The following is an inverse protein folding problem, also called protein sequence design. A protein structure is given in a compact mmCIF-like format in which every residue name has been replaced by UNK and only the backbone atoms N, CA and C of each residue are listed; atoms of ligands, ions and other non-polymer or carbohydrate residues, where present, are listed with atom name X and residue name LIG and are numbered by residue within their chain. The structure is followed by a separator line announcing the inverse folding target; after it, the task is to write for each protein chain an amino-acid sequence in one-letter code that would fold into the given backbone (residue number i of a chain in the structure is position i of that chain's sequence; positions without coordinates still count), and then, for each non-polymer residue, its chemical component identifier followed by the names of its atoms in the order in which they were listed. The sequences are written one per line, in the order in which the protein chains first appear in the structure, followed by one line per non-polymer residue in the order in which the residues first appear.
data_IF_702201321078
#
_entry.id   IF_702201321078
#
_cell.length_a   1.000
_cell.length_b   1.000
_cell.length_c   1.000
_cell.angle_alpha   90.00
_cell.angle_beta   90.00
_cell.angle_gamma   90.00
#
_symmetry.space_group_name_H-M   'P 1'
#
loop_
_entity.id
_entity.type
_entity.pdbx_description
1 polymer ?
#
# COMPACT_ATOMS: atom_id res chain seq x y z
N UNK A 1 -3.51 -24.53 11.67
CA UNK A 1 -4.14 -24.25 11.30
C UNK A 1 -4.13 -25.07 9.70
N UNK A 2 -5.66 -25.09 9.25
CA UNK A 2 -5.88 -26.43 8.02
C UNK A 2 -4.85 -25.02 6.98
N UNK A 3 -4.10 -25.43 5.97
CA UNK A 3 -4.44 -24.87 4.58
C UNK A 3 -5.13 -23.75 4.13
N UNK A 4 -7.00 -24.09 3.97
CA UNK A 4 -7.75 -23.37 4.25
C UNK A 4 -7.74 -22.21 4.83
N UNK A 5 -8.13 -22.76 6.14
CA UNK A 5 -8.39 -21.78 7.21
C UNK A 5 -6.94 -20.74 7.13
N UNK A 6 -5.61 -21.12 6.68
CA UNK A 6 -4.49 -20.01 6.39
C UNK A 6 -4.59 -19.05 5.00
N UNK A 7 -5.58 -19.65 3.84
CA UNK A 7 -5.14 -18.86 3.31
C UNK A 7 -6.98 -17.85 3.72
N UNK A 8 -7.84 -18.06 4.19
CA UNK A 8 -8.58 -17.13 4.33
C UNK A 8 -8.51 -16.48 5.32
N UNK A 9 -7.59 -16.59 6.30
CA UNK A 9 -7.03 -15.10 7.03
C UNK A 9 -5.98 -14.46 6.31
N UNK A 10 -5.10 -15.10 5.39
CA UNK A 10 -4.58 -14.03 4.65
C UNK A 10 -5.44 -12.94 3.80
N UNK A 11 -6.30 -13.91 3.19
CA UNK A 11 -7.26 -12.72 2.09
C UNK A 11 -7.70 -11.86 3.38
N UNK A 12 -8.68 -12.37 4.44
CA UNK A 12 -8.71 -11.30 5.28
C UNK A 12 -8.04 -10.35 5.59
N UNK A 13 -6.69 -10.36 5.90
CA UNK A 13 -6.14 -9.47 6.03
C UNK A 13 -5.30 -8.46 4.45
N UNK A 14 -5.28 -9.11 4.18
CA UNK A 14 -4.99 -8.35 2.89
C UNK A 14 -6.01 -7.50 2.20
N UNK A 15 -7.37 -7.86 2.26
CA UNK A 15 -8.41 -6.89 2.09
C UNK A 15 -8.48 -6.02 3.15
N UNK A 16 -8.29 -6.00 4.00
CA UNK A 16 -8.44 -4.83 5.23
C UNK A 16 -7.10 -3.97 5.31
N UNK A 17 -5.57 -5.07 5.02
CA UNK A 17 -4.40 -3.79 4.40
C UNK A 17 -4.93 -3.27 3.42
N UNK A 18 -5.67 -3.64 1.74
CA UNK A 18 -5.82 -2.84 0.86
C UNK A 18 -7.04 -1.45 1.12
N UNK A 19 -7.61 -1.55 2.35
CA UNK A 19 -8.51 -0.25 2.68
C UNK A 19 -7.52 0.48 2.58
N UNK A 20 -6.22 1.04 3.43
CA UNK A 20 -5.52 1.97 3.25
C UNK A 20 -5.63 2.66 2.15
N UNK A 21 -4.67 1.92 0.65
CA UNK A 21 -4.68 2.37 -0.32
C UNK A 21 -5.56 3.27 -1.21
N UNK A 22 -7.24 2.36 -0.97
CA UNK A 22 -8.23 2.70 -0.99
C UNK A 22 -8.52 4.05 -0.88
N UNK A 23 -8.68 3.81 0.38
CA UNK A 23 -9.16 5.11 1.41
C UNK A 23 -8.10 6.09 1.37
N UNK A 24 -6.98 6.06 1.47
CA UNK A 24 -5.81 7.66 1.48
C UNK A 24 -5.71 8.09 0.00
N UNK A 25 -5.67 6.84 -0.89
CA UNK A 25 -5.56 7.56 -2.27
C UNK A 25 -6.57 7.95 -2.98
N UNK A 26 -8.24 7.48 -2.80
CA UNK A 26 -9.28 8.13 -3.09
C UNK A 26 -9.30 9.53 -2.32
N UNK A 27 -9.37 10.10 -1.10
CA UNK A 27 -9.78 10.95 -0.45
C UNK A 27 -8.85 12.14 -1.02
N UNK A 28 -7.08 11.27 -1.20
CA UNK A 28 -5.90 12.17 -1.62
C UNK A 28 -6.37 12.61 -3.60
N UNK A 29 -7.01 11.87 -4.10
CA UNK A 29 -7.28 12.12 -5.57
C UNK A 29 -8.63 13.29 -5.51
N UNK A 30 -9.44 13.32 -4.79
CA UNK A 30 -10.65 14.19 -4.17
C UNK A 30 -10.32 15.73 -3.57
N UNK A 31 -9.31 15.57 -2.80
CA UNK A 31 -9.09 16.67 -1.94
C UNK A 31 -7.92 17.65 -2.06
N UNK A 32 -7.09 16.47 -2.96
CA UNK A 32 -5.74 17.10 -2.96
C UNK A 32 -4.95 16.81 -1.69
N UNK A 33 -3.66 18.07 -1.66
CA UNK A 33 -3.09 17.85 -0.41
C UNK A 33 -3.78 18.49 0.73
N UNK A 34 -4.83 19.29 0.26
CA UNK A 34 -5.31 19.81 1.14
C UNK A 34 -5.44 19.25 2.97
N UNK A 35 -5.89 18.09 2.72
CA UNK A 35 -5.49 17.56 4.43
C UNK A 35 -4.57 17.10 4.81
N UNK A 36 -3.78 17.08 4.09
CA UNK A 36 -2.15 17.38 4.84
C UNK A 36 -1.71 18.08 5.38
N UNK A 37 -1.60 18.49 6.77
CA UNK A 37 -0.99 19.43 6.96
C UNK A 37 -1.88 21.06 6.61
N UNK A 38 -1.53 22.09 7.26
CA UNK A 38 -2.47 23.44 6.84
C UNK A 38 -1.06 24.74 6.33
N UNK A 39 -0.85 23.73 5.05
CA UNK A 39 0.08 24.82 4.30
C UNK A 39 -0.93 26.21 3.92
N UNK A 40 0.07 27.31 3.82
CA UNK A 40 -1.04 28.39 3.69
C UNK A 40 -0.99 28.53 2.07
N UNK A 41 0.16 28.18 1.18
CA UNK A 41 0.07 27.88 -0.30
C UNK A 41 -0.18 26.04 -0.73
N UNK A 42 -1.03 26.50 -1.83
CA UNK A 42 -0.06 24.55 -2.43
C UNK A 42 -0.19 25.14 -4.19
N UNK A 43 1.31 25.16 -4.25
CA UNK A 43 1.92 25.27 -5.98
C UNK A 43 0.97 24.31 -6.82
N UNK A 44 0.24 24.70 -7.93
CA UNK A 44 -0.32 23.81 -8.83
C UNK A 44 0.16 22.58 -9.43
N UNK A 45 1.39 23.13 -9.58
CA UNK A 45 2.14 21.66 -9.94
C UNK A 45 2.61 20.79 -8.97
N UNK A 46 2.53 20.99 -7.53
CA UNK A 46 2.41 20.03 -6.55
C UNK A 46 1.02 19.40 -5.89
N UNK A 47 0.35 20.26 -6.24
CA UNK A 47 -1.28 19.43 -6.12
C UNK A 47 -1.80 18.41 -7.68
N UNK A 48 -1.17 18.82 -8.87
CA UNK A 48 -1.48 17.88 -9.45
C UNK A 48 -0.15 16.58 -9.54
N UNK A 49 1.01 16.99 -9.21
CA UNK A 49 1.72 15.38 -9.20
C UNK A 49 1.16 14.78 -7.83
N UNK A 50 0.76 15.62 -6.65
CA UNK A 50 0.23 14.83 -5.51
C UNK A 50 -1.14 14.41 -5.95
N UNK A 51 -1.72 14.21 -6.99
CA UNK A 51 -3.52 13.80 -7.17
C UNK A 51 -2.70 12.46 -7.92
N UNK A 52 -2.02 12.53 -9.39
CA UNK A 52 -1.26 11.86 -9.75
C UNK A 52 -0.66 10.83 -9.12
N UNK A 53 0.08 10.95 -8.01
CA UNK A 53 1.19 9.93 -7.21
C UNK A 53 -0.54 9.14 -6.71
N UNK A 54 -1.32 9.85 -5.74
CA UNK A 54 -2.56 9.35 -5.16
C UNK A 54 -3.34 8.37 -5.79
N UNK A 55 -3.69 8.77 -7.27
CA UNK A 55 -4.74 8.01 -8.22
C UNK A 55 -3.70 6.81 -9.07
N UNK A 56 -2.31 6.53 -8.43
CA UNK A 56 -1.39 5.68 -8.67
C UNK A 56 -1.29 4.62 -7.31
N UNK A 57 -1.81 5.08 -6.52
CA UNK A 57 -1.94 3.96 -5.11
C UNK A 57 -3.17 4.10 -5.15
N UNK A 58 -3.94 4.66 -5.13
CA UNK A 58 -5.33 4.45 -5.23
C UNK A 58 -5.49 2.82 -5.75
N UNK A 59 -4.95 2.95 -7.59
CA UNK A 59 -5.62 1.80 -8.68
C UNK A 59 -4.30 0.73 -7.62
N UNK A 60 -3.50 0.99 -7.33
CA UNK A 60 -2.67 -0.02 -6.62
C UNK A 60 -3.27 -0.73 -5.44
N UNK A 61 -3.92 0.11 -4.88
CA UNK A 61 -5.24 -1.20 -3.61
C UNK A 61 -5.88 -1.74 -4.88
N UNK A 62 -6.55 -1.06 -5.72
CA UNK A 62 -7.83 -2.22 -6.33
C UNK A 62 -6.71 -3.18 -7.06
N UNK A 63 -5.46 -3.06 -7.60
CA UNK A 63 -4.87 -3.91 -8.21
C UNK A 63 -4.67 -5.37 -6.86
N UNK A 64 -4.42 -4.65 -5.84
CA UNK A 64 -4.20 -5.62 -4.95
C UNK A 64 -5.88 -6.31 -4.52
N UNK A 65 -6.78 -5.76 -4.39
CA UNK A 65 -8.08 -6.30 -3.98
C UNK A 65 -8.06 -7.52 -5.47
N UNK A 66 -7.94 -7.33 -6.39
CA UNK A 66 -8.07 -7.89 -7.36
C UNK A 66 -7.59 -9.81 -7.20
N UNK A 67 -6.42 -9.46 -6.45
CA UNK A 67 -5.75 -10.52 -6.37
C UNK A 67 -6.23 -11.12 -4.86
N UNK A 68 -7.14 -10.54 -3.94
CA UNK A 68 -7.40 -11.48 -2.83
C UNK A 68 -8.66 -12.78 -3.28
N UNK A 69 -9.15 -13.09 -3.96
CA UNK A 69 -10.41 -14.38 -4.08
C UNK A 69 -9.47 -15.68 -4.85
N UNK A 70 -8.40 -15.22 -5.14
CA UNK A 70 -7.24 -16.38 -5.87
C UNK A 70 -5.64 -16.12 -5.49
N UNK A 71 -5.96 -15.65 -4.26
CA UNK A 71 -4.40 -15.11 -3.89
C UNK A 71 -3.61 -16.19 -4.08
N UNK A 72 -3.49 -17.23 -3.27
CA UNK A 72 -2.63 -18.14 -3.71
C UNK A 72 -1.92 -18.65 -5.05
N UNK A 73 -2.79 -18.06 -5.86
CA UNK A 73 -1.95 -18.31 -7.88
C UNK A 73 -2.07 -17.09 -8.20
N UNK A 74 -1.78 -15.97 -7.24
CA UNK A 74 -1.61 -14.65 -7.83
C UNK A 74 0.07 -14.25 -7.60
N UNK A 75 0.92 -15.36 -7.09
CA UNK A 75 1.61 -14.65 -6.30
C UNK A 75 3.12 -13.97 -7.14
N UNK A 76 3.04 -14.08 -9.20
CA UNK A 76 4.03 -13.60 -9.37
C UNK A 76 3.58 -11.57 -9.07
N UNK A 77 1.92 -11.57 -9.47
CA UNK A 77 1.49 -10.51 -9.59
C UNK A 77 1.61 -9.40 -7.97
N UNK A 78 1.08 -10.61 -6.85
CA UNK A 78 1.18 -10.20 -5.54
C UNK A 78 2.90 -9.55 -5.37
N UNK A 79 3.92 -10.28 -5.90
CA UNK A 79 5.07 -9.23 -5.38
C UNK A 79 5.46 -8.63 -6.07
N UNK A 80 4.90 -8.34 -7.56
CA UNK A 80 5.45 -7.17 -8.48
C UNK A 80 4.44 -6.11 -7.20
N UNK A 81 3.33 -5.97 -7.14
CA UNK A 81 2.63 -4.84 -6.42
C UNK A 81 3.38 -4.54 -5.26
N UNK A 82 3.98 -5.69 -4.40
CA UNK A 82 4.67 -5.35 -3.04
C UNK A 82 5.71 -4.80 -3.47
N UNK A 83 6.69 -4.91 -4.39
CA UNK A 83 7.84 -4.32 -4.31
C UNK A 83 7.66 -2.58 -5.52
N UNK A 84 6.83 -2.59 -5.98
CA UNK A 84 6.09 -1.19 -5.90
C UNK A 84 5.87 -0.52 -4.92
N UNK A 85 5.41 -1.13 -3.71
CA UNK A 85 5.23 -0.53 -2.24
C UNK A 85 6.25 -0.21 -1.57
N UNK A 86 7.00 -1.38 -1.72
CA UNK A 86 8.58 -1.17 -0.87
C UNK A 86 9.20 -0.04 -1.56
N UNK A 87 9.21 0.14 -2.98
CA UNK A 87 10.29 0.74 -3.56
C UNK A 87 9.15 2.35 -3.03
N UNK A 88 8.62 3.06 -2.95
CA UNK A 88 7.50 3.88 -1.99
C UNK A 88 7.74 4.12 -0.70
N UNK A 89 8.00 3.54 -0.41
CA UNK A 89 8.83 3.21 1.27
C UNK A 89 10.11 3.17 1.25
N UNK A 90 10.51 2.59 0.36
CA UNK A 90 11.71 3.26 0.50
C UNK A 90 12.32 5.05 0.11
N UNK A 91 11.47 5.43 -0.74
CA UNK A 91 11.30 6.79 -1.12
C UNK A 91 11.00 7.87 0.18
N UNK A 92 10.14 7.34 0.31
CA UNK A 92 9.23 7.73 2.06
C UNK A 92 10.18 7.85 3.13
N UNK A 93 11.04 6.79 3.07
CA UNK A 93 12.34 6.73 3.94
C UNK A 93 13.31 7.58 4.24
N UNK A 94 13.95 7.70 2.69
CA UNK A 94 14.64 9.03 2.31
C UNK A 94 14.33 10.24 2.46
N UNK A 95 12.85 10.25 1.83
CA UNK A 95 12.30 12.14 2.18
C UNK A 95 12.56 12.45 3.63
N UNK A 96 12.69 10.92 4.63
CA UNK A 96 12.84 11.26 5.87
C UNK A 96 13.72 12.30 6.29
N UNK A 97 15.09 10.87 5.72
CA UNK A 97 16.25 11.38 6.18
C UNK A 97 17.03 13.03 5.77
N UNK A 98 15.76 13.08 4.77
CA UNK A 98 16.64 14.45 3.84
C UNK A 98 15.60 15.71 4.26
N UNK A 99 14.42 15.64 4.61
CA UNK A 99 13.29 16.33 4.58
C UNK A 99 12.63 17.07 6.37
N UNK A 100 13.25 15.39 6.62
CA UNK A 100 12.76 15.07 8.45
C UNK A 100 11.52 14.78 8.21
N UNK A 101 10.89 14.43 9.65
CA UNK A 101 9.62 13.56 9.82
C UNK A 101 8.74 13.50 9.78
N UNK A 102 7.83 12.90 8.86
CA UNK A 102 6.73 13.24 8.34
C UNK A 102 5.11 13.10 9.39
N UNK A 103 4.11 13.54 9.15
CA UNK A 103 3.24 13.40 10.04
C UNK A 103 2.71 11.50 10.71
N UNK A 104 2.14 11.62 11.52
CA UNK A 104 1.99 9.84 12.37
C UNK A 104 1.62 9.45 11.25
N UNK A 105 0.14 9.26 10.41
CA UNK A 105 -0.46 8.85 9.16
C UNK A 105 0.73 7.96 8.12
N UNK A 106 2.11 9.18 7.74
CA UNK A 106 2.88 8.62 7.20
C UNK A 106 4.04 7.90 7.59
N UNK A 107 4.32 7.89 9.14
CA UNK A 107 5.16 7.05 9.39
C UNK A 107 4.48 5.85 10.12
N UNK A 108 3.14 5.65 10.16
CA UNK A 108 2.79 4.06 9.93
C UNK A 108 2.57 3.90 8.57
N UNK A 109 1.77 4.53 7.91
CA UNK A 109 2.19 3.98 6.30
C UNK A 109 3.63 3.58 6.08
N UNK A 110 4.70 4.41 6.56
CA UNK A 110 6.00 3.90 6.18
C UNK A 110 6.09 2.41 6.94
N UNK A 111 5.75 2.03 8.18
CA UNK A 111 5.65 0.89 8.76
C UNK A 111 4.87 -0.42 7.71
N UNK A 112 3.65 0.23 7.45
CA UNK A 112 3.50 -1.07 6.59
C UNK A 112 3.93 -1.18 5.12
N UNK A 113 4.37 0.08 4.65
CA UNK A 113 5.41 -0.28 3.29
C UNK A 113 6.72 -1.18 3.31
N UNK A 114 7.37 -0.99 4.26
CA UNK A 114 8.60 -1.66 4.82
C UNK A 114 8.33 -2.74 6.00
N UNK A 115 7.67 -3.16 6.35
CA UNK A 115 7.39 -4.40 7.41
C UNK A 115 6.01 -5.25 6.66
N UNK A 116 5.01 -4.41 7.05
CA UNK A 116 3.61 -4.96 6.82
C UNK A 116 3.77 -6.06 5.61
N UNK A 117 3.81 -5.54 4.08
CA UNK A 117 3.42 -5.71 3.27
C UNK A 117 5.11 -6.65 2.44
N UNK A 118 5.80 -6.78 3.05
CA UNK A 118 6.88 -7.74 3.10
C UNK A 118 6.74 -8.76 3.44
N UNK A 119 6.08 -8.67 4.91
CA UNK A 119 5.60 -9.52 5.54
C UNK A 119 4.48 -10.98 5.06
N UNK A 120 3.63 -9.74 4.32
CA UNK A 120 2.51 -10.36 3.68
C UNK A 120 2.47 -10.75 2.07
N UNK A 121 4.23 -11.07 1.19
CA UNK A 121 4.71 -11.40 0.40
C UNK A 121 5.19 -12.67 0.98
N UNK A 122 5.92 -13.14 1.68
CA UNK A 122 6.16 -14.44 2.25
C UNK A 122 5.05 -15.07 2.83
N UNK A 123 4.07 -14.37 3.21
CA UNK A 123 3.00 -15.09 4.06
C UNK A 123 2.54 -15.87 2.67
N UNK A 124 1.73 -14.93 1.43
CA UNK A 124 1.27 -15.39 0.28
C UNK A 124 2.16 -16.77 -0.54
N UNK A 125 3.45 -16.24 -0.38
CA UNK A 125 4.54 -17.25 -0.72
C UNK A 125 4.72 -18.46 -0.27
N UNK A 126 4.21 -18.75 1.78
CA UNK A 126 3.96 -20.11 1.97
C UNK A 126 2.53 -20.11 1.31
N UNK A 127 1.39 -19.71 1.95
CA UNK A 127 0.25 -20.46 1.15
C UNK A 127 0.24 -20.90 -0.08
N UNK A 128 1.02 -20.35 -1.01
CA UNK A 128 0.96 -20.41 -2.27
C UNK A 128 1.42 -21.94 -2.47
N UNK A 129 2.42 -22.26 -1.75
CA UNK A 129 3.49 -23.39 -1.68
C UNK A 129 2.33 -24.53 -0.71
N UNK A 130 1.69 -24.35 0.37
CA UNK A 130 0.64 -24.92 1.02
C UNK A 130 -0.49 -25.94 -0.01
N UNK A 131 -1.09 -24.78 -1.12
CA UNK A 131 -1.83 -25.00 -2.01
C UNK A 131 -1.68 -25.56 -3.09
N UNK A 132 -0.48 -25.90 -3.49
CA UNK A 132 -0.02 -26.53 -4.72
C UNK A 132 -0.07 -27.88 -4.20
#
# INVERSE_FOLDING_TARGET
MSPQAERRALQVVVAIACMVPLSIGGISVVRGPGWLGHAPIIPTDLDSQFRYVSGIFFALGLAFTSCVPAIERKGARFRLLGLLVVGGGLSRALSWAIVGAPSVGHRFGLVMELGVVPLLMLWQARVARATR
#
